data_IF_955095275592
#
_entry.id   IF_955095275592
#
_cell.length_a   1.000
_cell.length_b   1.000
_cell.length_c   1.000
_cell.angle_alpha   90.00
_cell.angle_beta   90.00
_cell.angle_gamma   90.00
#
_symmetry.space_group_name_H-M   'P 1'
#
loop_
_entity.id
_entity.type
_entity.pdbx_description
1 polymer ?
#
# COMPACT_ATOMS: atom_id res chain seq x y z
N UNK A 1 0.27 -5.29 -27.73
CA UNK A 1 -0.52 -5.22 -26.48
C UNK A 1 -1.09 -3.76 -26.44
N UNK A 2 -2.15 -4.07 -26.37
CA UNK A 2 -3.07 -2.47 -26.39
C UNK A 2 -2.97 -1.80 -24.89
N UNK A 3 -2.52 -0.38 -24.59
CA UNK A 3 -2.29 -0.01 -23.74
C UNK A 3 -3.30 0.19 -22.67
N UNK A 4 -4.36 0.11 -23.04
CA UNK A 4 -6.00 0.23 -22.17
C UNK A 4 -5.86 -0.81 -21.66
N UNK A 5 -5.36 -2.14 -22.10
CA UNK A 5 -5.27 -3.37 -21.89
C UNK A 5 -4.83 -3.31 -20.69
N UNK A 6 -3.19 -3.00 -20.94
CA UNK A 6 -2.14 -2.92 -19.60
C UNK A 6 -2.67 -2.77 -18.57
N UNK A 7 -3.20 -1.01 -18.67
CA UNK A 7 -3.40 -0.39 -17.23
C UNK A 7 -4.74 -0.90 -16.46
N UNK A 8 -5.48 -1.44 -17.39
CA UNK A 8 -6.82 -1.91 -16.72
C UNK A 8 -6.06 -3.25 -16.09
N UNK A 9 -5.30 -4.07 -16.23
CA UNK A 9 -4.68 -5.36 -15.60
C UNK A 9 -4.05 -4.71 -14.61
N UNK A 10 -3.37 -3.64 -14.97
CA UNK A 10 -2.21 -3.20 -13.93
C UNK A 10 -3.38 -2.58 -12.62
N UNK A 11 -3.64 -1.75 -13.04
CA UNK A 11 -4.86 -1.05 -12.20
C UNK A 11 -5.61 -2.43 -10.98
N UNK A 12 -5.81 -3.13 -11.63
CA UNK A 12 -6.75 -4.33 -10.85
C UNK A 12 -6.00 -4.76 -9.96
N UNK A 13 -4.22 -5.01 -10.23
CA UNK A 13 -3.35 -5.91 -9.33
C UNK A 13 -2.81 -4.95 -8.35
N UNK A 14 -2.86 -3.41 -8.92
CA UNK A 14 -2.28 -2.40 -8.21
C UNK A 14 -3.40 -2.34 -6.80
N UNK A 15 -4.73 -1.99 -6.90
CA UNK A 15 -5.99 -2.05 -6.59
C UNK A 15 -5.80 -3.36 -4.78
N UNK A 16 -5.99 -4.59 -5.28
CA UNK A 16 -5.48 -5.77 -4.90
C UNK A 16 -4.55 -5.74 -3.74
N UNK A 17 -3.60 -5.16 -4.16
CA UNK A 17 -1.71 -4.91 -3.69
C UNK A 17 -1.90 -3.76 -2.17
N UNK A 18 -2.46 -2.95 -2.86
CA UNK A 18 -2.72 -1.51 -1.91
C UNK A 18 -3.22 -2.32 -0.67
N UNK A 19 -4.46 -2.88 -1.05
CA UNK A 19 -5.33 -3.38 0.26
C UNK A 19 -4.61 -4.77 1.00
N UNK A 20 -3.44 -5.26 0.45
CA UNK A 20 -3.29 -6.60 1.28
C UNK A 20 -2.03 -5.25 2.22
N UNK A 21 -1.55 -5.02 1.39
CA UNK A 21 0.18 -4.03 1.79
C UNK A 21 -0.56 -3.18 2.74
N UNK A 22 -1.80 -2.17 2.81
CA UNK A 22 -2.21 -2.17 4.05
C UNK A 22 -2.63 -2.75 5.26
N UNK A 23 -2.56 -4.01 5.28
CA UNK A 23 -2.70 -4.34 6.01
C UNK A 23 -1.75 -5.02 7.28
N UNK A 24 -0.40 -4.51 6.44
CA UNK A 24 0.67 -5.55 6.62
C UNK A 24 1.78 -4.10 7.55
N UNK A 25 1.45 -3.60 8.06
CA UNK A 25 1.67 -2.94 9.22
C UNK A 25 2.82 -3.71 10.18
N UNK A 26 4.33 -2.68 10.78
CA UNK A 26 4.89 -3.30 11.70
C UNK A 26 5.34 -2.15 12.44
N UNK A 27 6.07 -1.31 12.08
CA UNK A 27 7.00 -0.34 13.09
C UNK A 27 6.05 0.39 13.58
N UNK A 28 5.20 1.13 12.76
CA UNK A 28 3.82 1.93 13.30
C UNK A 28 3.27 1.53 14.55
N UNK A 29 2.79 0.30 14.80
CA UNK A 29 2.58 -0.41 15.49
C UNK A 29 3.02 -1.21 16.69
N UNK A 30 4.23 -0.72 16.83
CA UNK A 30 5.02 -1.54 17.45
C UNK A 30 4.98 -0.62 18.87
N UNK A 31 5.98 -1.07 20.00
CA UNK A 31 5.99 -0.24 21.39
C UNK A 31 6.97 0.54 21.02
N UNK A 32 8.35 0.10 19.84
CA UNK A 32 9.06 1.11 19.98
C UNK A 32 8.63 2.22 18.66
N UNK A 33 7.64 2.37 18.37
CA UNK A 33 7.08 3.83 17.79
C UNK A 33 6.07 4.78 18.99
N UNK A 34 7.00 5.61 19.07
CA UNK A 34 6.80 6.92 19.74
C UNK A 34 5.56 8.26 19.13
N UNK A 35 5.49 7.90 18.15
CA UNK A 35 5.17 9.48 17.11
C UNK A 35 4.26 8.91 17.03
N UNK A 36 3.68 10.24 16.34
CA UNK A 36 1.86 10.36 16.20
C UNK A 36 2.03 9.80 14.34
N UNK A 37 3.14 9.57 13.69
CA UNK A 37 2.92 9.53 12.11
C UNK A 37 3.33 10.07 11.30
N UNK A 38 3.57 11.81 11.86
CA UNK A 38 4.11 13.20 10.80
C UNK A 38 5.18 13.47 11.81
N UNK A 39 6.25 14.02 10.46
CA UNK A 39 6.99 14.71 11.38
C UNK A 39 6.52 15.99 11.72
N UNK A 40 7.11 16.83 13.03
CA UNK A 40 6.55 17.38 13.93
C UNK A 40 7.56 18.27 14.61
#
# INVERSE_FOLDING_TARGET
MDVKLILVILSALFIVSCLFFGTKNGFYDSEDYHGNGSAH
#
